data_IF_306841477054
#
_entry.id   IF_306841477054
#
_cell.length_a   1.000
_cell.length_b   1.000
_cell.length_c   1.000
_cell.angle_alpha   90.00
_cell.angle_beta   90.00
_cell.angle_gamma   90.00
#
_symmetry.space_group_name_H-M   'P 1'
#
loop_
_entity.id
_entity.type
_entity.pdbx_description
1 polymer ?
#
# COMPACT_ATOMS: atom_id res chain seq x y z
N UNK A 1 4.01 -9.22 -11.25
CA UNK A 1 5.49 -9.32 -11.51
C UNK A 1 6.08 -10.04 -12.53
N UNK A 2 6.70 -9.97 -13.58
CA UNK A 2 6.81 -10.89 -14.71
C UNK A 2 7.92 -11.62 -14.53
N UNK A 3 8.63 -11.42 -13.62
CA UNK A 3 9.65 -12.96 -13.18
C UNK A 3 8.62 -13.77 -11.89
N UNK A 4 8.41 -12.82 -11.32
CA UNK A 4 7.95 -13.70 -9.66
C UNK A 4 6.27 -13.67 -10.67
N UNK A 5 6.03 -15.14 -11.13
CA UNK A 5 4.61 -15.14 -11.38
C UNK A 5 3.65 -15.24 -10.41
N UNK A 6 2.19 -14.47 -10.56
CA UNK A 6 1.09 -14.42 -9.59
C UNK A 6 1.35 -13.55 -8.92
N UNK A 7 2.22 -12.74 -8.69
CA UNK A 7 2.58 -11.33 -8.31
C UNK A 7 1.79 -10.19 -8.54
N UNK A 8 0.30 -10.00 -8.82
CA UNK A 8 -0.33 -9.12 -9.08
C UNK A 8 -1.35 -9.13 -8.28
N UNK A 9 -1.52 -7.66 -7.45
CA UNK A 9 -2.26 -7.18 -6.50
C UNK A 9 -3.96 -7.33 -6.99
N UNK A 10 -3.94 -6.68 -8.01
CA UNK A 10 -5.38 -6.10 -8.86
C UNK A 10 -5.84 -7.47 -9.34
N UNK A 11 -4.87 -8.83 -10.00
CA UNK A 11 -5.49 -10.08 -10.31
C UNK A 11 -6.34 -10.72 -9.43
N UNK A 12 -5.46 -10.85 -7.72
CA UNK A 12 -6.04 -11.33 -6.83
C UNK A 12 -7.27 -10.76 -6.11
N UNK A 13 -7.41 -9.46 -6.01
CA UNK A 13 -7.88 -8.53 -5.61
C UNK A 13 -9.49 -8.99 -5.37
N UNK A 14 -9.97 -9.15 -6.46
CA UNK A 14 -11.75 -9.83 -6.61
C UNK A 14 -11.89 -10.74 -5.78
N UNK A 15 -11.23 -11.98 -6.23
CA UNK A 15 -11.65 -12.89 -5.27
C UNK A 15 -11.38 -13.14 -4.06
N UNK A 16 -9.92 -12.30 -3.47
CA UNK A 16 -9.96 -11.83 -1.96
C UNK A 16 -11.20 -11.24 -1.35
N UNK A 17 -11.83 -10.31 -2.11
CA UNK A 17 -13.06 -9.32 -1.80
C UNK A 17 -14.44 -10.22 -1.24
N UNK A 18 -14.51 -11.01 -2.37
CA UNK A 18 -15.69 -11.98 -2.30
C UNK A 18 -15.56 -12.94 -1.23
N UNK A 19 -14.33 -13.21 -0.77
CA UNK A 19 -14.17 -14.68 0.19
C UNK A 19 -14.45 -13.71 1.16
N UNK A 20 -14.03 -13.11 1.54
CA UNK A 20 -14.09 -12.04 2.88
C UNK A 20 -15.71 -11.57 3.48
N UNK A 21 -16.58 -11.03 2.40
CA UNK A 21 -17.55 -10.61 2.70
C UNK A 21 -18.80 -11.19 3.65
N UNK A 22 -19.41 -9.88 4.25
CA UNK A 22 -19.14 -8.65 4.13
C UNK A 22 -17.80 -7.44 5.08
N UNK A 23 -17.57 -6.49 4.23
CA UNK A 23 -16.48 -6.04 5.21
C UNK A 23 -16.71 -4.90 5.14
N UNK A 24 -16.40 -4.74 6.37
CA UNK A 24 -16.67 -2.92 7.12
C UNK A 24 -15.63 -2.23 6.76
N UNK A 25 -14.43 -2.42 5.97
CA UNK A 25 -13.01 -1.63 6.04
C UNK A 25 -12.08 -2.70 4.97
N UNK A 26 -11.31 -1.89 3.97
CA UNK A 26 -10.58 -2.49 3.29
C UNK A 26 -9.13 -1.89 3.78
N UNK A 27 -8.26 -2.64 3.47
CA UNK A 27 -6.79 -1.48 4.03
C UNK A 27 -5.86 -2.35 3.03
N UNK A 28 -5.17 -0.83 2.46
CA UNK A 28 -4.12 -1.45 0.98
C UNK A 28 -2.63 -0.94 1.51
N UNK A 29 -1.52 -1.90 1.85
CA UNK A 29 -0.64 -0.97 1.80
C UNK A 29 0.57 -1.60 0.89
N UNK A 30 0.69 -1.13 -0.59
CA UNK A 30 1.35 -1.83 -1.76
C UNK A 30 2.06 -0.83 -1.91
N UNK A 31 2.86 -0.90 -3.55
CA UNK A 31 3.76 -0.09 -3.66
C UNK A 31 5.09 -0.48 -3.58
N UNK A 32 5.65 -0.77 -2.43
CA UNK A 32 7.02 -1.48 -2.35
C UNK A 32 7.74 -2.16 -3.86
N UNK A 33 7.22 -3.23 -4.16
CA UNK A 33 7.98 -4.02 -4.78
C UNK A 33 7.76 -3.43 -6.33
N UNK A 34 6.97 -2.52 -6.79
CA UNK A 34 6.54 -1.01 -7.74
C UNK A 34 7.74 -0.27 -7.69
N UNK A 35 8.57 -0.26 -7.03
CA UNK A 35 10.02 0.74 -6.71
C UNK A 35 11.03 -0.64 -7.82
N UNK A 36 10.67 -1.66 -7.72
CA UNK A 36 12.06 -2.19 -8.43
C UNK A 36 12.18 -1.83 -10.17
N UNK A 37 13.21 -2.19 -10.19
CA UNK A 37 13.99 -1.29 -11.37
C UNK A 37 13.16 -1.85 -12.18
N UNK A 38 13.00 -2.97 -12.97
CA UNK A 38 12.60 -3.75 -13.92
C UNK A 38 11.07 -3.11 -14.41
N UNK A 39 10.06 -2.70 -13.39
CA UNK A 39 8.95 -1.66 -13.75
C UNK A 39 9.59 -0.73 -14.43
N UNK A 40 10.53 -0.02 -13.74
CA UNK A 40 10.48 1.58 -14.20
C UNK A 40 9.95 2.40 -14.20
N UNK A 41 8.81 2.15 -12.88
CA UNK A 41 7.80 3.53 -12.80
C UNK A 41 8.65 5.07 -11.99
N UNK A 42 7.58 5.73 -12.33
CA UNK A 42 7.53 6.84 -11.56
C UNK A 42 7.17 6.33 -9.95
N UNK A 43 7.36 7.37 -8.63
CA UNK A 43 6.48 7.09 -7.73
C UNK A 43 4.73 7.67 -8.41
N UNK A 44 4.53 8.15 -9.31
CA UNK A 44 3.23 8.81 -9.77
C UNK A 44 2.44 7.70 -9.96
N UNK A 45 3.14 6.52 -10.74
CA UNK A 45 2.53 6.17 -11.42
C UNK A 45 2.28 4.56 -10.16
N UNK A 46 3.23 4.68 -9.37
CA UNK A 46 2.88 3.40 -8.60
C UNK A 46 1.84 4.17 -7.50
N UNK A 47 1.48 5.34 -7.26
CA UNK A 47 0.22 5.70 -6.63
C UNK A 47 -0.45 5.26 -7.55
N UNK A 48 -0.52 5.72 -8.43
CA UNK A 48 -2.19 5.71 -9.25
C UNK A 48 -2.07 4.10 -9.27
N UNK A 49 -1.39 3.26 -9.72
CA UNK A 49 -1.73 1.92 -9.24
C UNK A 49 -2.41 1.47 -8.15
N UNK A 50 -2.18 2.26 -7.25
CA UNK A 50 -2.58 1.93 -6.00
C UNK A 50 -3.82 1.77 -5.94
N UNK A 51 -4.02 3.72 -6.10
CA UNK A 51 -5.57 4.10 -6.88
C UNK A 51 -6.34 3.48 -7.50
N UNK A 52 -6.12 2.66 -8.55
CA UNK A 52 -6.71 1.68 -9.43
C UNK A 52 -7.19 0.21 -8.48
N UNK A 53 -6.55 -0.34 -7.77
CA UNK A 53 -7.22 -1.17 -6.28
C UNK A 53 -8.08 -0.21 -5.59
N UNK A 54 -7.89 0.76 -5.18
CA UNK A 54 -8.97 1.99 -4.44
C UNK A 54 -10.13 1.44 -5.16
N UNK A 55 -9.83 2.14 -6.30
CA UNK A 55 -11.74 2.32 -7.43
C UNK A 55 -12.00 0.67 -7.21
N UNK A 56 -11.37 -0.41 -7.18
CA UNK A 56 -11.63 -1.45 -7.75
C UNK A 56 -12.42 -2.05 -6.52
N UNK A 57 -12.01 -1.64 -5.39
CA UNK A 57 -12.76 -1.79 -3.77
C UNK A 57 -13.80 -1.26 -4.10
N UNK A 58 -13.85 0.13 -4.24
CA UNK A 58 -15.05 0.92 -4.63
C UNK A 58 -16.48 0.71 -5.48
N UNK A 59 -15.95 -0.33 -5.82
CA UNK A 59 -16.65 -0.80 -7.22
C UNK A 59 -17.43 -2.53 -7.02
N UNK A 60 -16.57 -2.85 -6.46
CA UNK A 60 -17.52 -3.81 -5.68
C UNK A 60 -18.23 -3.89 -4.39
N UNK A 61 -18.91 -4.94 -4.85
CA UNK A 61 -20.57 -4.96 -3.70
C UNK A 61 -20.07 -5.63 -1.97
N UNK A 62 -18.67 -5.78 -1.95
CA UNK A 62 -17.83 -6.56 -0.93
C UNK A 62 -18.70 -6.20 0.54
N UNK A 63 -19.08 -4.39 0.72
CA UNK A 63 -19.30 -4.59 2.07
C UNK A 63 -21.14 -4.91 2.23
N UNK A 64 -21.46 -4.44 3.32
CA UNK A 64 -23.09 -4.52 4.06
C UNK A 64 -23.68 -4.49 3.14
N UNK A 65 -25.04 -5.03 2.43
CA UNK A 65 -26.26 -4.76 2.06
C UNK A 65 -25.95 -4.65 0.67
N UNK A 66 -24.36 -5.10 0.07
CA UNK A 66 -24.11 -5.21 -1.27
C UNK A 66 -23.44 -3.88 -1.66
N UNK A 67 -23.07 -2.70 -0.75
CA UNK A 67 -22.21 -1.55 -1.04
C UNK A 67 -21.04 -2.17 -0.86
N UNK A 68 -20.21 -0.80 -1.35
CA UNK A 68 -18.43 -0.82 -1.57
C UNK A 68 -18.01 -0.48 -0.27
N UNK A 69 -16.85 -1.79 0.74
CA UNK A 69 -16.43 -1.11 1.68
C UNK A 69 -15.70 0.40 1.56
N UNK A 70 -15.47 0.82 2.50
CA UNK A 70 -14.79 1.87 2.89
C UNK A 70 -13.22 1.76 2.54
N UNK A 71 -12.20 2.38 1.87
CA UNK A 71 -10.99 2.10 1.91
C UNK A 71 -10.11 2.78 2.78
N UNK A 72 -9.24 2.31 3.20
CA UNK A 72 -7.65 3.15 3.88
C UNK A 72 -6.70 2.80 3.39
N UNK A 73 -6.34 3.53 2.16
CA UNK A 73 -5.30 3.75 1.53
C UNK A 73 -3.85 4.11 2.32
N UNK A 74 -2.88 2.90 2.42
CA UNK A 74 -1.68 3.47 2.95
C UNK A 74 -0.32 4.16 1.93
N UNK A 75 0.58 4.98 2.65
CA UNK A 75 1.75 4.56 1.48
C UNK A 75 2.69 4.08 2.73
N UNK A 76 3.68 3.20 1.84
CA UNK A 76 4.72 2.26 2.52
C UNK A 76 5.60 3.32 2.98
N UNK A 77 6.36 3.06 3.80
CA UNK A 77 7.32 3.84 4.07
C UNK A 77 8.56 3.74 3.05
N UNK A 78 10.00 5.00 2.91
CA UNK A 78 11.02 4.56 2.30
C UNK A 78 11.52 3.63 2.23
N UNK A 79 12.29 2.94 1.14
CA UNK A 79 13.02 2.19 1.19
C UNK A 79 14.66 2.68 1.66
N UNK A 80 15.43 2.01 2.29
CA UNK A 80 16.56 2.76 2.65
C UNK A 80 17.80 1.48 2.32
N UNK A 81 19.41 1.96 2.38
CA UNK A 81 20.39 1.23 2.60
C UNK A 81 20.51 -0.13 1.62
N UNK A 82 19.87 0.16 0.62
CA UNK A 82 19.74 -1.51 -0.20
C UNK A 82 21.33 -2.09 -0.17
N UNK A 83 20.84 -3.35 0.54
CA UNK A 83 21.96 -4.06 0.03
C UNK A 83 21.89 -5.75 -0.71
N UNK A 84 20.82 -6.64 0.09
CA UNK A 84 21.66 -7.77 -1.44
C UNK A 84 20.06 -7.53 -2.33
N UNK A 85 19.50 -6.36 -2.02
CA UNK A 85 18.75 -5.61 -3.01
C UNK A 85 18.89 -4.73 -4.24
N UNK A 86 20.19 -4.25 -4.38
CA UNK A 86 20.76 -2.94 -4.55
C UNK A 86 20.41 -3.00 -6.26
N UNK A 87 20.58 -3.75 -7.10
CA UNK A 87 20.36 -4.21 -8.14
C UNK A 87 18.80 -3.44 -8.62
N UNK A 88 18.33 -4.91 -8.31
CA UNK A 88 16.91 -5.01 -8.00
C UNK A 88 15.63 -4.00 -7.60
N UNK A 89 16.32 -2.92 -7.06
CA UNK A 89 15.58 -1.83 -6.89
C UNK A 89 16.49 -0.10 -7.05
N UNK A 90 17.51 -0.64 -7.87
CA UNK A 90 18.28 0.56 -8.62
C UNK A 90 17.51 1.74 -8.34
N UNK A 91 17.59 3.00 -7.96
CA UNK A 91 17.04 4.15 -7.77
C UNK A 91 15.60 4.55 -6.74
N UNK A 92 15.36 3.14 -6.30
CA UNK A 92 14.09 3.39 -5.50
C UNK A 92 14.28 4.12 -4.34
N UNK A 93 15.58 4.46 -3.58
CA UNK A 93 15.69 5.17 -2.65
C UNK A 93 14.88 6.81 -2.79
N UNK A 94 15.70 7.35 -3.51
CA UNK A 94 14.71 8.58 -4.01
C UNK A 94 13.28 8.57 -4.27
N UNK A 95 13.00 7.94 -5.26
CA UNK A 95 11.61 7.75 -5.63
C UNK A 95 10.55 7.05 -4.79
N UNK A 96 11.17 6.67 -3.41
CA UNK A 96 10.23 6.17 -2.25
C UNK A 96 9.60 7.19 -1.50
N UNK A 97 11.01 8.37 -1.32
CA UNK A 97 10.15 9.38 -0.52
C UNK A 97 9.01 10.42 -1.21
N UNK A 98 8.83 10.26 -2.66
CA UNK A 98 7.60 10.61 -2.77
C UNK A 98 5.93 10.06 -3.20
N UNK A 99 6.11 8.66 -2.32
CA UNK A 99 5.34 7.99 -2.80
C UNK A 99 4.14 8.64 -1.95
N UNK A 100 4.37 8.98 -0.43
CA UNK A 100 3.83 9.63 0.37
C UNK A 100 3.03 10.69 -0.13
N UNK A 101 3.79 12.07 -0.55
CA UNK A 101 2.59 12.67 -1.48
C UNK A 101 1.96 12.42 -2.28
N UNK A 102 1.90 11.39 -3.15
CA UNK A 102 1.35 11.06 -4.18
C UNK A 102 0.06 9.89 -3.88
N UNK A 103 0.18 9.40 -3.01
CA UNK A 103 -0.99 8.09 -2.10
C UNK A 103 -2.23 9.13 -1.62
N UNK A 104 -1.26 10.17 -1.23
CA UNK A 104 -2.24 11.60 -0.37
C UNK A 104 -3.05 12.29 -1.61
N UNK A 105 -2.35 12.22 -2.66
CA UNK A 105 -3.37 12.80 -3.93
C UNK A 105 -4.38 12.24 -4.22
N UNK A 106 -3.81 10.97 -4.50
CA UNK A 106 -4.83 9.80 -4.74
C UNK A 106 -6.20 9.26 -3.66
N UNK A 107 -5.88 9.39 -2.92
CA UNK A 107 -6.75 9.15 -1.95
C UNK A 107 -7.90 10.31 -1.63
N UNK A 108 -7.28 11.43 -1.59
CA UNK A 108 -7.69 12.96 -1.80
C UNK A 108 -9.10 12.82 -3.05
N UNK A 109 -9.00 12.48 -4.51
CA UNK A 109 -9.12 12.06 -5.35
C UNK A 109 -10.05 11.49 -5.44
N UNK A 110 -9.85 9.90 -5.06
CA UNK A 110 -10.74 8.94 -4.64
C UNK A 110 -11.85 9.05 -3.94
N UNK A 111 -11.59 10.10 -2.86
CA UNK A 111 -11.90 10.33 -1.44
C UNK A 111 -12.15 9.13 -0.68
N UNK A 112 -10.86 8.41 -0.45
CA UNK A 112 -10.58 7.12 0.84
C UNK A 112 -9.53 7.60 1.62
N UNK A 113 -10.02 7.24 2.91
CA UNK A 113 -8.97 7.38 4.12
C UNK A 113 -7.78 7.26 3.85
N UNK A 114 -6.49 7.80 4.26
CA UNK A 114 -5.31 8.07 4.22
C UNK A 114 -4.41 7.95 5.33
N UNK A 115 -3.37 7.18 5.19
CA UNK A 115 -1.84 7.06 6.00
C UNK A 115 -1.04 7.04 5.62
N UNK A 116 -0.15 7.62 5.95
CA UNK A 116 1.69 7.84 5.61
C UNK A 116 2.42 7.04 6.66
N UNK A 117 2.53 5.75 6.32
CA UNK A 117 3.39 5.01 7.32
C UNK A 117 5.03 5.75 7.62
N UNK A 118 5.30 6.57 6.61
CA UNK A 118 6.76 6.85 6.92
C UNK A 118 6.69 7.80 8.03
N UNK A 119 5.42 8.16 8.21
CA UNK A 119 5.49 9.22 9.78
C UNK A 119 5.43 8.25 11.03
N UNK A 120 5.73 7.26 10.94
CA UNK A 120 5.04 6.30 11.55
C UNK A 120 6.53 5.21 11.72
N UNK A 121 6.81 4.43 10.84
CA UNK A 121 8.09 3.13 10.79
C UNK A 121 8.75 3.88 9.55
N UNK A 122 9.99 2.92 9.93
CA UNK A 122 10.80 3.39 9.10
C UNK A 122 11.68 1.60 8.14
N UNK A 123 11.86 1.43 7.55
CA UNK A 123 12.61 0.16 7.07
C UNK A 123 13.83 0.10 7.54
N UNK A 124 13.96 -1.17 7.98
CA UNK A 124 15.05 -2.27 8.90
C UNK A 124 16.49 -2.08 7.56
N UNK A 125 17.15 -1.57 8.54
CA UNK A 125 18.84 -1.60 7.93
C UNK A 125 19.31 -2.41 7.23
N UNK A 126 18.60 -4.38 7.76
CA UNK A 126 19.41 -5.59 7.40
C UNK A 126 19.06 -5.59 5.82
N UNK A 127 18.21 -5.30 5.39
CA UNK A 127 17.75 -5.21 4.00
C UNK A 127 17.40 -3.88 2.78
N UNK A 128 16.98 -2.88 3.86
CA UNK A 128 16.52 -1.78 3.19
C UNK A 128 14.86 -1.16 2.81
N UNK A 129 14.14 -2.46 3.44
CA UNK A 129 12.83 -3.13 2.60
C UNK A 129 12.20 -3.49 3.59
N UNK A 130 11.88 -4.29 4.50
CA UNK A 130 11.19 -5.30 5.58
C UNK A 130 11.39 -4.17 6.76
N UNK A 131 10.48 -4.65 7.51
CA UNK A 131 10.79 -4.12 9.38
C UNK A 131 10.91 -5.33 10.20
N UNK A 132 12.06 -4.11 11.14
CA UNK A 132 11.88 -4.77 12.57
C UNK A 132 10.55 -5.09 13.26
N UNK A 133 10.86 -6.31 14.35
CA UNK A 133 9.66 -6.11 14.77
C UNK A 133 8.93 -5.52 15.68
N UNK A 134 9.70 -3.74 16.60
CA UNK A 134 9.36 -2.95 17.17
C UNK A 134 8.42 -1.88 16.11
N UNK A 135 9.32 -1.99 14.32
CA UNK A 135 8.35 -0.99 13.61
C UNK A 135 6.85 -1.89 12.90
N UNK A 136 6.77 -2.93 13.41
CA UNK A 136 5.64 -3.89 12.79
C UNK A 136 4.31 -3.52 13.92
N UNK A 137 4.90 -3.36 14.78
CA UNK A 137 4.37 -3.39 16.60
C UNK A 137 3.92 -1.76 16.29
N UNK A 138 4.76 -0.49 16.03
CA UNK A 138 4.09 0.76 15.93
C UNK A 138 3.07 0.82 14.72
N UNK A 139 3.62 0.78 13.10
CA UNK A 139 2.58 0.27 12.57
C UNK A 139 1.16 -0.28 13.02
N UNK A 140 1.55 -1.10 13.58
CA UNK A 140 -0.20 -1.62 14.10
C UNK A 140 -0.90 -0.89 15.23
N UNK A 141 -0.33 0.18 15.78
CA UNK A 141 -0.76 0.64 16.96
C UNK A 141 -1.58 1.83 16.00
N UNK A 142 -0.51 2.71 15.10
CA UNK A 142 -1.17 3.41 14.56
C UNK A 142 -2.76 3.16 13.36
N UNK A 143 -2.21 2.03 12.50
CA UNK A 143 -3.61 1.51 12.14
C UNK A 143 -4.62 1.43 12.79
N UNK A 144 -4.52 0.67 14.15
CA UNK A 144 -5.57 0.24 14.65
C UNK A 144 -6.29 1.55 15.51
N UNK A 145 -5.40 3.16 15.81
CA UNK A 145 -5.89 4.33 15.81
C UNK A 145 -6.36 4.82 14.60
N UNK A 146 -5.82 4.81 13.54
CA UNK A 146 -6.61 5.22 12.06
C UNK A 146 -8.37 4.27 11.92
N UNK A 147 -7.94 3.15 12.46
CA UNK A 147 -9.49 2.18 11.61
C UNK A 147 -10.11 2.57 13.39
N UNK A 148 -9.89 2.37 14.15
CA UNK A 148 -10.96 2.99 15.36
C UNK A 148 -11.57 4.43 14.62
N UNK A 149 -11.03 5.26 14.40
CA UNK A 149 -11.48 6.76 14.34
C UNK A 149 -12.44 6.99 12.68
N UNK A 150 -12.49 5.69 12.13
CA UNK A 150 -13.17 5.57 10.99
C UNK A 150 -14.48 4.63 11.39
N UNK A 151 -14.19 4.15 12.29
CA UNK A 151 -15.63 3.03 12.39
C UNK A 151 -16.01 3.42 13.55
N UNK A 152 -15.52 3.88 14.40
CA UNK A 152 -16.17 4.35 16.04
C UNK A 152 -16.93 5.79 16.12
#
# INVERSE_FOLDING_TARGET
DPIEGYKNGRDYLIPCLETHRPLDLVIILLGTNDLKKRFSLSAYDIAQGAGVLVGEVQRSAAGYAGMAPPVLLLAPPPVVRLSGFAEMFEGAGEKSQRLGMHYQQVAEQLACAFLDTSTVIVSSDVDGIHFDSDEHRKLGEAVAAKVRSLLE
#
